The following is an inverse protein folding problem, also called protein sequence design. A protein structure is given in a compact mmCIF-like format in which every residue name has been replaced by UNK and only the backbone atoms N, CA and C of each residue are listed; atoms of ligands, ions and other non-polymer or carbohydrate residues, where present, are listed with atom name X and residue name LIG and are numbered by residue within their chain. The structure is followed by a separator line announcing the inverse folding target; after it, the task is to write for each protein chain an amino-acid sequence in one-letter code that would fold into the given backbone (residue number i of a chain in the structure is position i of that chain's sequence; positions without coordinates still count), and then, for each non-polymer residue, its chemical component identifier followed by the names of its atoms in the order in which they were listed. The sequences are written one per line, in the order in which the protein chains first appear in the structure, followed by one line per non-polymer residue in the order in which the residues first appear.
data_IF_772954550718
#
_entry.id   IF_772954550718
#
_cell.length_a   1.000
_cell.length_b   1.000
_cell.length_c   1.000
_cell.angle_alpha   90.00
_cell.angle_beta   90.00
_cell.angle_gamma   90.00
#
_symmetry.space_group_name_H-M   'P 1'
#
loop_
_entity.id
_entity.type
_entity.pdbx_description
1 polymer ?
#
# COMPACT_ATOMS: atom_id res chain seq x y z
N UNK A 1 9.90 6.41 -10.56
CA UNK A 1 8.96 5.45 -9.39
C UNK A 1 7.06 4.63 -8.90
N UNK A 2 6.64 6.50 -8.73
CA UNK A 2 5.35 5.84 -8.03
C UNK A 2 4.21 4.86 -8.92
N UNK A 3 4.42 5.67 -10.44
CA UNK A 3 3.78 4.39 -11.48
C UNK A 3 4.61 3.31 -11.75
N UNK A 4 5.97 2.91 -12.21
CA UNK A 4 6.38 2.07 -11.86
C UNK A 4 6.10 1.27 -10.74
N UNK A 5 5.75 1.74 -9.35
CA UNK A 5 5.37 0.64 -8.38
C UNK A 5 3.89 0.62 -8.75
N UNK A 6 3.08 0.97 -8.82
CA UNK A 6 1.69 0.68 -9.73
C UNK A 6 1.59 -0.26 -10.72
N UNK A 7 2.39 -0.18 -11.64
CA UNK A 7 2.30 -1.49 -12.51
C UNK A 7 2.89 -2.33 -12.13
N UNK A 8 3.96 -2.74 -11.19
CA UNK A 8 4.67 -3.83 -10.36
C UNK A 8 3.51 -4.48 -9.47
N UNK A 9 2.47 -3.20 -8.83
CA UNK A 9 1.37 -4.32 -7.69
C UNK A 9 0.25 -4.82 -9.16
N UNK A 10 -0.63 -4.08 -10.31
CA UNK A 10 -0.84 -5.12 -10.81
C UNK A 10 -0.17 -6.04 -11.37
N UNK A 11 0.78 -5.92 -11.92
CA UNK A 11 1.06 -7.68 -12.18
C UNK A 11 1.53 -8.74 -10.77
N UNK A 12 1.75 -8.06 -9.89
CA UNK A 12 1.59 -9.00 -8.70
C UNK A 12 0.44 -9.53 -8.03
N UNK A 13 -1.12 -8.72 -8.39
CA UNK A 13 -2.27 -9.07 -8.39
C UNK A 13 -2.62 -10.37 -9.24
N UNK A 14 -2.09 -10.13 -10.62
CA UNK A 14 -2.10 -10.99 -11.99
C UNK A 14 -1.50 -12.33 -11.49
N UNK A 15 -0.42 -12.33 -10.83
CA UNK A 15 0.27 -13.66 -10.24
C UNK A 15 -0.32 -14.00 -9.18
N UNK A 16 -0.91 -13.40 -8.14
CA UNK A 16 -1.70 -13.65 -6.76
C UNK A 16 -2.47 -14.47 -7.58
N UNK A 17 -3.50 -13.88 -8.48
CA UNK A 17 -5.04 -15.09 -8.65
C UNK A 17 -4.28 -16.07 -9.73
N UNK A 18 -3.30 -16.31 -10.43
CA UNK A 18 -2.94 -16.96 -11.36
C UNK A 18 -2.34 -18.62 -10.27
N UNK A 19 -1.15 -17.97 -9.20
CA UNK A 19 -1.12 -18.93 -8.30
C UNK A 19 -1.57 -19.33 -7.29
N UNK A 20 -3.04 -19.19 -7.20
CA UNK A 20 -3.91 -19.22 -6.27
C UNK A 20 -3.83 -20.67 -5.51
N UNK A 21 -3.55 -21.90 -6.14
CA UNK A 21 -3.06 -23.01 -6.25
C UNK A 21 -2.77 -23.07 -4.86
N UNK A 22 -1.10 -22.82 -5.05
CA UNK A 22 -0.23 -22.64 -4.14
C UNK A 22 -0.42 -22.33 -2.81
N UNK A 23 -1.72 -21.49 -2.60
CA UNK A 23 -1.94 -21.35 -0.96
C UNK A 23 -2.79 -22.04 -0.73
N UNK A 24 -3.28 -23.40 -1.56
CA UNK A 24 -3.74 -24.19 -0.85
C UNK A 24 -2.83 -25.54 -0.43
N UNK A 25 -1.48 -25.79 -0.82
CA UNK A 25 -0.55 -26.56 -0.52
C UNK A 25 -0.18 -26.72 0.78
N UNK A 26 -0.71 -26.94 2.19
CA UNK A 26 0.36 -26.64 3.22
C UNK A 26 1.45 -26.90 3.53
N UNK A 27 2.40 -26.08 2.80
CA UNK A 27 3.84 -26.15 2.95
C UNK A 27 4.22 -24.55 3.23
N UNK A 28 6.06 -25.38 3.82
CA UNK A 28 6.56 -24.19 4.44
C UNK A 28 6.78 -23.20 3.01
N UNK A 29 6.71 -23.23 2.04
CA UNK A 29 6.63 -22.19 1.10
C UNK A 29 5.45 -21.32 0.83
N UNK A 30 4.35 -21.72 1.22
CA UNK A 30 3.05 -21.40 1.07
C UNK A 30 3.06 -20.57 1.99
N UNK A 31 3.37 -21.13 2.92
CA UNK A 31 3.21 -19.95 4.49
C UNK A 31 4.65 -18.82 4.46
N UNK A 32 5.34 -19.02 3.73
CA UNK A 32 6.30 -17.92 3.31
C UNK A 32 6.11 -16.83 2.33
N UNK A 33 5.13 -17.41 1.32
CA UNK A 33 4.54 -16.99 0.15
C UNK A 33 3.27 -16.24 0.88
N UNK A 34 1.96 -16.59 1.59
CA UNK A 34 1.15 -15.97 2.23
C UNK A 34 1.71 -14.93 3.38
N UNK A 35 2.44 -15.14 4.07
CA UNK A 35 2.63 -14.16 5.43
C UNK A 35 3.75 -12.68 4.33
N UNK A 36 4.76 -12.82 3.69
CA UNK A 36 5.27 -11.89 2.82
C UNK A 36 5.04 -11.25 1.21
N UNK A 37 4.20 -11.87 1.21
CA UNK A 37 3.47 -11.36 -0.32
C UNK A 37 2.20 -10.81 -0.18
N UNK A 38 1.22 -12.08 0.39
CA UNK A 38 -0.26 -11.81 0.58
C UNK A 38 -1.08 -10.56 1.00
N UNK A 39 -0.10 -11.06 2.91
CA UNK A 39 -0.45 -10.05 3.66
C UNK A 39 -0.19 -8.89 3.02
N UNK A 40 1.13 -8.36 2.55
CA UNK A 40 1.85 -6.83 2.30
C UNK A 40 0.94 -6.31 0.62
N UNK A 41 0.64 -7.27 -0.08
CA UNK A 41 -0.68 -6.84 -0.69
C UNK A 41 -2.05 -6.46 -0.43
N UNK A 42 -2.10 -6.93 0.97
CA UNK A 42 -3.48 -6.88 1.78
C UNK A 42 -3.56 -5.82 2.65
N UNK A 43 -2.59 -5.12 2.70
CA UNK A 43 -1.52 -4.11 3.57
C UNK A 43 -2.71 -3.51 3.46
N UNK A 44 -2.98 -2.05 1.94
CA UNK A 44 -3.59 -1.22 2.18
C UNK A 44 -5.54 -1.45 2.25
N UNK A 45 -5.77 -2.47 2.15
CA UNK A 45 -7.39 -2.79 2.35
C UNK A 45 -6.87 -2.98 4.23
N UNK A 46 -6.15 -3.64 4.94
CA UNK A 46 -6.58 -3.65 6.35
C UNK A 46 -6.38 -1.86 7.12
N UNK A 47 -5.49 -1.31 6.12
CA UNK A 47 -5.47 -0.15 6.65
C UNK A 47 -6.83 1.08 6.25
N UNK A 48 -7.27 0.55 5.05
CA UNK A 48 -8.47 1.26 5.12
C UNK A 48 -9.80 0.51 5.60
N UNK A 49 -9.81 -0.64 6.31
CA UNK A 49 -10.95 -1.57 7.16
C UNK A 49 -10.83 -0.78 8.33
N UNK A 50 -9.76 -0.58 9.08
CA UNK A 50 -9.40 0.19 10.29
C UNK A 50 -9.92 1.34 10.05
N UNK A 51 -9.23 2.52 9.55
CA UNK A 51 -10.07 4.18 9.11
C UNK A 51 -11.18 3.31 9.23
N UNK A 52 -12.26 3.11 8.48
CA UNK A 52 -14.07 3.09 8.08
C UNK A 52 -14.22 2.38 9.35
N UNK A 53 -13.68 1.40 10.10
CA UNK A 53 -14.75 0.70 11.10
C UNK A 53 -14.02 1.65 12.49
N UNK A 54 -12.95 1.93 13.02
CA UNK A 54 -12.85 2.37 14.07
C UNK A 54 -13.96 4.02 14.68
N UNK A 55 -14.37 4.96 13.94
CA UNK A 55 -15.45 6.04 13.69
C UNK A 55 -16.61 4.97 14.37
N UNK A 56 -16.67 3.97 14.43
CA UNK A 56 -18.23 3.45 14.78
C UNK A 56 -18.59 2.49 15.83
N UNK A 57 -16.91 2.27 16.68
CA UNK A 57 -16.37 1.88 17.82
C UNK A 57 -15.91 1.88 19.08
N UNK A 58 -15.95 3.61 18.27
CA UNK A 58 -15.10 4.70 19.50
C UNK A 58 -15.98 4.47 20.94
N UNK A 59 -17.17 4.92 20.59
CA UNK A 59 -17.87 5.06 22.00
C UNK A 59 -17.79 4.15 22.97
N UNK A 60 -17.36 2.80 22.81
CA UNK A 60 -16.87 1.78 23.86
C UNK A 60 -15.74 1.84 24.74
N UNK A 61 -14.77 2.69 24.03
CA UNK A 61 -13.40 3.00 24.84
C UNK A 61 -12.73 3.90 24.07
N UNK A 62 -12.13 4.92 25.40
CA UNK A 62 -11.14 5.82 25.23
C UNK A 62 -9.92 4.98 24.50
N UNK A 63 -9.72 3.81 24.47
CA UNK A 63 -8.31 3.43 23.66
C UNK A 63 -8.32 3.29 22.19
N UNK A 64 -9.93 3.32 21.68
CA UNK A 64 -10.08 3.25 20.60
C UNK A 64 -9.92 4.78 19.78
N UNK A 65 -10.31 5.54 20.14
CA UNK A 65 -9.94 7.22 20.17
C UNK A 65 -8.89 7.57 20.34
N UNK A 66 -7.92 7.24 21.11
CA UNK A 66 -6.85 7.76 21.04
C UNK A 66 -5.68 6.72 19.98
N UNK A 67 -6.07 5.75 19.36
CA UNK A 67 -5.72 5.01 18.50
C UNK A 67 -6.12 5.61 16.96
N UNK A 68 -7.26 5.77 17.11
CA UNK A 68 -8.21 7.18 15.54
C UNK A 68 -7.24 8.29 15.70
N UNK A 69 -6.95 9.14 16.91
CA UNK A 69 -6.14 10.26 16.58
C UNK A 69 -4.77 9.90 16.27
N UNK A 70 -4.00 8.96 16.76
CA UNK A 70 -2.64 8.35 16.32
C UNK A 70 -2.60 8.36 14.64
N UNK A 71 -3.92 7.40 14.37
CA UNK A 71 -3.74 7.65 12.65
C UNK A 71 -3.81 8.73 12.32
N UNK A 72 -4.63 9.57 12.24
CA UNK A 72 -4.94 11.25 11.97
C UNK A 72 -3.39 11.82 11.84
N UNK A 73 -2.98 11.46 13.25
CA UNK A 73 -1.39 12.19 12.78
C UNK A 73 -0.68 11.82 12.30
N UNK A 74 -0.91 10.90 12.05
CA UNK A 74 0.32 9.63 10.91
C UNK A 74 0.11 10.30 9.80
N UNK A 75 -1.05 10.33 9.21
CA UNK A 75 -1.18 10.77 7.94
C UNK A 75 -1.21 12.77 7.71
N UNK A 76 -1.40 13.24 8.67
CA UNK A 76 -1.02 14.68 8.88
C UNK A 76 0.58 15.07 8.76
N UNK A 77 1.44 14.06 9.62
CA UNK A 77 2.86 14.21 8.99
C UNK A 77 3.23 13.82 7.67
N UNK A 78 2.10 13.12 6.82
CA UNK A 78 2.51 12.82 5.46
C UNK A 78 2.34 13.76 4.58
N UNK A 79 1.36 14.86 4.93
CA UNK A 79 0.95 16.00 4.35
C UNK A 79 1.91 17.21 4.65
N UNK A 80 2.13 17.23 5.97
CA UNK A 80 3.33 18.10 6.46
C UNK A 80 4.75 18.01 5.77
N UNK A 81 5.28 16.81 5.47
CA UNK A 81 6.36 16.23 4.75
C UNK A 81 6.13 16.61 3.33
N UNK A 82 4.58 16.81 2.55
CA UNK A 82 4.85 17.56 1.14
C UNK A 82 5.13 18.63 1.16
N UNK A 83 4.50 19.70 1.89
CA UNK A 83 4.70 20.68 2.24
C UNK A 83 6.37 21.50 2.61
N UNK A 84 7.11 20.41 3.53
CA UNK A 84 8.52 20.93 3.74
C UNK A 84 9.26 20.44 2.64
N UNK A 85 8.84 19.50 1.83
CA UNK A 85 9.25 19.14 0.20
C UNK A 85 9.42 20.41 -0.85
N UNK A 86 8.30 21.05 -0.62
CA UNK A 86 8.27 22.45 -1.81
C UNK A 86 9.13 23.69 -1.04
N UNK A 87 9.46 23.47 0.61
CA UNK A 87 10.32 24.67 1.06
C UNK A 87 11.57 23.99 0.93
N UNK A 88 12.10 22.58 0.37
CA UNK A 88 13.28 21.87 0.34
C UNK A 88 13.82 21.67 1.73
N UNK A 89 13.25 21.29 2.61
CA UNK A 89 13.39 21.22 3.69
C UNK A 89 13.20 19.40 3.97
N UNK A 90 14.24 18.72 4.67
CA UNK A 90 14.49 17.22 4.15
C UNK A 90 14.35 16.44 5.25
N UNK A 91 13.01 15.76 6.17
CA UNK A 91 13.42 15.19 7.33
C UNK A 91 13.33 14.00 6.79
N UNK A 92 14.45 12.72 7.58
CA UNK A 92 14.87 11.60 7.07
C UNK A 92 13.21 10.92 7.49
N UNK A 93 13.05 10.72 8.78
CA UNK A 93 11.76 10.18 9.41
C UNK A 93 10.32 10.24 8.68
N UNK A 94 9.80 11.55 8.38
CA UNK A 94 8.71 12.00 7.66
C UNK A 94 8.81 11.08 6.04
N UNK A 95 10.18 11.22 5.48
CA UNK A 95 10.15 10.37 4.21
C UNK A 95 9.85 8.79 4.25
N UNK A 96 10.32 8.51 5.56
CA UNK A 96 10.06 6.97 5.61
C UNK A 96 8.51 6.57 5.49
N UNK A 97 7.20 7.54 6.71
CA UNK A 97 6.19 8.16 6.74
C UNK A 97 5.52 7.69 5.38
N UNK A 98 5.62 9.10 4.56
CA UNK A 98 5.62 9.12 3.07
C UNK A 98 5.54 8.23 2.46
N UNK A 99 6.68 7.61 2.35
CA UNK A 99 7.66 6.47 1.38
C UNK A 99 6.44 5.42 1.41
N UNK A 100 6.76 5.06 2.83
CA UNK A 100 5.38 3.87 3.95
C UNK A 100 3.99 3.83 2.76
N UNK A 101 3.05 5.06 3.20
CA UNK A 101 1.94 5.79 2.88
C UNK A 101 1.77 5.39 1.42
N UNK A 102 2.75 6.39 0.21
CA UNK A 102 2.23 6.05 -1.11
C UNK A 102 3.09 4.46 -1.69
N UNK A 103 3.46 3.54 -0.83
CA UNK A 103 3.75 2.39 -1.23
C UNK A 103 2.31 1.51 -1.20
N UNK A 104 1.61 2.02 -0.18
CA UNK A 104 0.35 1.53 0.03
C UNK A 104 -0.38 2.05 -0.71
N UNK A 105 -0.73 2.97 -1.50
CA UNK A 105 -1.49 4.03 -2.14
C UNK A 105 -1.42 2.96 -3.44
N UNK A 106 -0.19 3.04 -4.28
CA UNK A 106 0.55 2.60 -4.89
C UNK A 106 -0.24 1.13 -5.51
N UNK A 107 -0.10 0.07 -4.04
CA UNK A 107 -0.49 -0.76 -4.04
C UNK A 107 -2.42 -1.37 -4.37
N UNK A 108 -2.88 -0.37 -3.79
CA UNK A 108 -4.27 -0.02 -4.05
C UNK A 108 -4.39 0.19 -5.55
N UNK A 109 -4.05 1.11 -5.58
CA UNK A 109 -4.39 1.34 -7.06
C UNK A 109 -3.77 0.18 -8.52
N UNK A 110 -2.71 0.00 -7.95
CA UNK A 110 -2.84 -1.48 -8.57
C UNK A 110 -3.40 -2.73 -8.77
N UNK A 111 -3.99 -2.73 -7.57
CA UNK A 111 -5.44 -3.59 -7.52
C UNK A 111 -6.70 -3.13 -8.44
N UNK A 112 -7.09 -1.68 -8.41
CA UNK A 112 -8.12 -1.27 -9.13
C UNK A 112 -8.05 -1.37 -10.53
N UNK A 113 -6.68 -0.77 -10.71
CA UNK A 113 -6.60 -1.53 -12.63
C UNK A 113 -6.10 -3.05 -12.68
N UNK A 114 -5.51 -3.95 -11.45
CA UNK A 114 -5.93 -5.47 -12.05
C UNK A 114 -7.38 -5.78 -12.61
N UNK A 115 -8.75 -5.25 -11.32
CA UNK A 115 -9.91 -5.67 -11.30
C UNK A 115 -10.59 -4.76 -12.81
N UNK A 116 -10.31 -3.28 -13.14
CA UNK A 116 -10.45 -2.70 -14.97
C UNK A 116 -9.79 -3.42 -15.76
N UNK A 117 -9.19 -4.47 -15.50
CA UNK A 117 -8.33 -5.05 -16.92
C UNK A 117 -6.97 -4.42 -17.20
N UNK A 118 -6.09 -5.07 -17.44
CA UNK A 118 -4.91 -4.93 -17.45
C UNK A 118 -4.46 -4.77 -19.26
N UNK A 119 -4.79 -3.86 -19.85
CA UNK A 119 -4.95 -3.28 -20.83
C UNK A 119 -3.38 -3.26 -21.65
N UNK A 120 -2.29 -3.41 -20.71
CA UNK A 120 -0.96 -3.44 -21.52
C UNK A 120 0.25 -3.77 -20.47
N UNK A 121 0.66 -5.35 -20.72
CA UNK A 121 1.67 -5.53 -20.05
C UNK A 121 3.03 -4.96 -20.36
N UNK A 122 3.19 -4.74 -21.83
CA UNK A 122 4.32 -4.42 -22.59
C UNK A 122 5.03 -3.20 -21.45
N UNK A 123 6.20 -3.48 -21.58
CA UNK A 123 7.29 -2.84 -20.66
C UNK A 123 7.82 -1.65 -21.10
N UNK A 124 7.49 -0.47 -21.20
CA UNK A 124 7.86 0.51 -22.20
C UNK A 124 9.05 1.17 -21.64
N UNK A 125 10.36 0.96 -22.27
CA UNK A 125 11.65 1.73 -21.77
C UNK A 125 11.48 2.73 -20.87
N UNK A 126 12.11 3.35 -20.12
CA UNK A 126 11.81 5.34 -20.00
C UNK A 126 12.77 5.60 -21.26
N UNK A 127 12.51 6.70 -22.28
CA UNK A 127 13.84 7.06 -23.19
C UNK A 127 14.87 7.78 -23.30
N UNK A 128 15.35 7.62 -23.00
CA UNK A 128 17.03 7.80 -22.69
C UNK A 128 17.15 9.26 -23.76
N UNK A 129 17.33 10.01 -23.17
CA UNK A 129 18.48 11.23 -24.33
C UNK A 129 18.97 10.48 -24.40
N UNK A 130 19.61 9.94 -26.21
CA UNK A 130 20.63 9.95 -26.34
C UNK A 130 21.22 11.60 -26.92
#
# INVERSE_FOLDING_TARGET
EFRRKIRISSGNFQNLFHYKHLLFDFSWITFSFFSHKVLRWLTPFFILSIISILPFIIENNSFYFYLLMGIIFCFSLVTIDFLLKSLKVNIKLLRFLTHFTLMNVALFIGFLNYIKGVKSSIWEPTRRNQ
#
